data_IF_235582541531
#
_entry.id   IF_235582541531
#
_cell.length_a   1.000
_cell.length_b   1.000
_cell.length_c   1.000
_cell.angle_alpha   90.00
_cell.angle_beta   90.00
_cell.angle_gamma   90.00
#
_symmetry.space_group_name_H-M   'P 1'
#
loop_
_entity.id
_entity.type
_entity.pdbx_description
1 polymer ?
#
# COMPACT_ATOMS: atom_id res chain seq x y z
N UNK A 1 17.20 37.73 14.97
CA UNK A 1 15.52 37.89 14.91
C UNK A 1 15.28 36.54 14.17
N UNK A 2 15.46 35.68 15.22
CA UNK A 2 15.44 34.24 15.34
C UNK A 2 14.38 33.45 15.59
N UNK A 3 13.40 34.16 16.62
CA UNK A 3 12.23 33.42 17.46
C UNK A 3 11.43 33.14 16.52
N UNK A 4 11.05 33.32 15.25
CA UNK A 4 9.87 33.06 14.69
C UNK A 4 9.77 31.75 14.38
N UNK A 5 11.09 30.99 14.07
CA UNK A 5 11.63 29.67 13.22
C UNK A 5 11.12 28.65 14.34
N UNK A 6 11.44 28.75 16.14
CA UNK A 6 11.15 27.98 16.38
C UNK A 6 9.65 27.23 16.85
N UNK A 7 9.02 28.14 17.12
CA UNK A 7 7.62 27.67 17.45
C UNK A 7 6.92 27.08 15.79
N UNK A 8 7.33 27.71 14.88
CA UNK A 8 6.73 27.08 13.78
C UNK A 8 6.61 25.73 13.34
N UNK A 9 8.45 25.53 13.76
CA UNK A 9 8.73 24.03 13.24
C UNK A 9 7.87 23.38 15.36
N UNK A 10 8.19 23.47 16.06
CA UNK A 10 7.25 22.86 17.04
C UNK A 10 5.76 22.40 16.95
N UNK A 11 4.96 23.32 15.96
CA UNK A 11 4.14 23.34 15.54
C UNK A 11 3.62 22.13 14.25
N UNK A 12 4.32 22.18 13.51
CA UNK A 12 4.96 21.21 12.39
C UNK A 12 5.10 19.74 12.44
N UNK A 13 5.72 20.05 13.59
CA UNK A 13 5.95 18.38 14.55
C UNK A 13 4.78 17.93 15.42
N UNK A 14 4.29 18.75 15.98
CA UNK A 14 2.89 18.33 16.29
C UNK A 14 1.57 17.84 15.35
N UNK A 15 1.83 18.82 14.21
CA UNK A 15 0.70 18.28 13.18
C UNK A 15 0.63 16.95 12.92
N UNK A 16 2.49 16.53 12.36
CA UNK A 16 3.02 15.48 11.95
C UNK A 16 2.55 14.11 12.71
N UNK A 17 3.39 14.17 14.40
CA UNK A 17 2.85 13.57 15.26
C UNK A 17 1.59 12.89 15.66
N UNK A 18 0.40 14.18 14.95
CA UNK A 18 -1.21 14.23 15.35
C UNK A 18 -1.70 13.01 13.89
N UNK A 19 -1.28 13.41 12.74
CA UNK A 19 -1.04 12.86 11.57
C UNK A 19 -1.15 11.84 11.67
N UNK A 20 0.22 11.06 11.75
CA UNK A 20 0.61 9.32 12.55
C UNK A 20 -0.48 8.97 13.01
N UNK A 21 -0.69 9.42 14.29
CA UNK A 21 -1.65 8.69 15.16
C UNK A 21 -3.05 8.53 14.54
N UNK A 22 -3.91 9.29 13.63
CA UNK A 22 -4.77 9.29 13.16
C UNK A 22 -4.53 8.30 11.88
N UNK A 23 -3.35 8.23 11.15
CA UNK A 23 -3.52 6.76 10.50
C UNK A 23 -3.02 5.54 11.05
N UNK A 24 -2.35 5.41 12.24
CA UNK A 24 -2.64 4.60 12.99
C UNK A 24 -3.64 3.64 13.48
N UNK A 25 -4.74 4.62 13.90
CA UNK A 25 -6.06 4.42 14.12
C UNK A 25 -7.22 4.17 12.92
N UNK A 26 -6.66 4.43 11.91
CA UNK A 26 -7.60 4.42 10.46
C UNK A 26 -6.64 3.00 9.62
N UNK A 27 -5.96 2.30 10.19
CA UNK A 27 -5.16 1.16 9.96
C UNK A 27 -4.34 1.67 7.96
N UNK A 28 -3.74 3.32 7.89
CA UNK A 28 -3.73 3.39 6.98
C UNK A 28 -2.67 4.37 6.90
N UNK A 29 -1.80 4.57 5.29
CA UNK A 29 -0.32 5.42 5.81
C UNK A 29 -1.06 7.14 5.95
N UNK A 30 -0.25 7.83 6.22
CA UNK A 30 -0.48 9.22 6.48
C UNK A 30 -0.45 10.14 5.48
N UNK A 31 0.01 9.91 4.44
CA UNK A 31 -0.31 9.84 3.01
C UNK A 31 -1.34 9.90 2.50
N UNK A 32 -2.27 9.02 2.42
CA UNK A 32 -3.36 8.34 2.67
C UNK A 32 -4.55 9.57 3.31
N UNK A 33 -4.20 9.53 4.41
CA UNK A 33 -4.67 10.56 5.43
C UNK A 33 -5.20 11.83 4.92
N UNK A 34 -3.82 12.60 4.70
CA UNK A 34 -3.61 13.58 3.60
C UNK A 34 -4.03 14.02 2.69
N UNK A 35 -4.34 13.08 2.10
CA UNK A 35 -5.12 12.98 0.52
C UNK A 35 -6.69 12.59 0.70
N UNK A 36 -7.02 12.40 1.85
CA UNK A 36 -8.36 12.20 2.12
C UNK A 36 -9.36 13.42 1.86
N UNK A 37 -9.97 13.12 1.05
CA UNK A 37 -11.22 14.11 0.59
C UNK A 37 -12.48 13.69 0.94
N UNK A 38 -13.31 14.37 2.06
CA UNK A 38 -14.29 14.13 2.51
C UNK A 38 -15.47 13.82 1.44
N UNK A 39 -15.32 14.21 0.43
CA UNK A 39 -16.56 14.41 -0.45
C UNK A 39 -16.09 13.41 -1.46
N UNK A 40 -15.31 12.69 -1.85
CA UNK A 40 -15.06 11.45 -1.97
C UNK A 40 -15.57 10.14 -0.95
N UNK A 41 -15.61 10.36 0.32
CA UNK A 41 -15.77 9.14 0.82
C UNK A 41 -17.19 8.70 1.42
N UNK A 42 -17.87 10.15 1.70
CA UNK A 42 -19.24 10.01 2.14
C UNK A 42 -20.60 9.90 1.40
N UNK A 43 -19.86 9.45 0.21
CA UNK A 43 -21.04 9.07 -0.96
C UNK A 43 -21.51 7.58 -0.92
N UNK A 44 -21.39 6.61 -0.16
CA UNK A 44 -21.70 5.07 0.48
C UNK A 44 -23.00 4.79 0.68
N UNK A 45 -22.97 5.72 1.61
CA UNK A 45 -24.39 4.95 2.29
C UNK A 45 -26.07 5.60 1.05
N UNK A 46 -26.15 5.70 0.39
CA UNK A 46 -27.67 5.63 -0.30
C UNK A 46 -27.15 6.26 -1.94
N UNK A 47 -25.81 5.96 -2.10
CA UNK A 47 -25.76 5.94 -3.43
C UNK A 47 -25.70 5.07 -4.80
N UNK A 48 -26.01 4.19 -5.29
CA UNK A 48 -25.86 3.28 -6.01
C UNK A 48 -25.49 3.37 -7.61
N UNK A 49 -25.26 4.56 -7.76
CA UNK A 49 -24.71 5.13 -8.73
C UNK A 49 -23.29 5.93 -9.07
N UNK A 50 -22.93 6.28 -7.57
CA UNK A 50 -21.97 7.60 -7.97
C UNK A 50 -20.57 6.73 -8.13
N UNK A 51 -19.83 7.50 -8.70
CA UNK A 51 -18.16 7.58 -9.54
C UNK A 51 -17.55 7.81 -8.03
N UNK A 52 -17.28 7.51 -7.10
CA UNK A 52 -16.69 7.31 -5.82
C UNK A 52 -15.26 6.34 -5.74
N UNK A 53 -14.52 6.94 -5.34
CA UNK A 53 -13.50 6.10 -5.35
C UNK A 53 -13.56 5.25 -3.83
N UNK A 54 -13.75 4.13 -4.06
CA UNK A 54 -13.85 3.00 -3.33
C UNK A 54 -12.47 2.60 -3.14
N UNK A 55 -12.01 2.59 -2.07
CA UNK A 55 -11.18 2.46 -1.18
C UNK A 55 -10.89 0.87 -0.85
N UNK A 56 -11.28 0.58 -1.98
CA UNK A 56 -11.06 -1.45 -1.63
C UNK A 56 -9.89 -1.60 -1.11
N UNK A 57 -9.88 -1.73 0.35
CA UNK A 57 -8.41 -2.04 0.69
C UNK A 57 -8.17 -3.49 0.03
N UNK A 58 -7.99 -3.49 -1.32
CA UNK A 58 -7.56 -4.88 -1.93
C UNK A 58 -7.52 -6.09 -1.86
N UNK A 59 -7.90 -7.00 -1.04
CA UNK A 59 -7.83 -8.52 -0.90
C UNK A 59 -6.95 -8.98 -2.28
N UNK A 60 -5.80 -8.85 -2.61
CA UNK A 60 -5.34 -9.62 -3.88
C UNK A 60 -6.37 -10.43 -4.57
N UNK A 61 -6.98 -9.71 -5.50
CA UNK A 61 -8.28 -10.25 -6.85
C UNK A 61 -7.49 -11.88 -6.48
N UNK A 62 -8.10 -12.62 -6.78
CA UNK A 62 -8.19 -14.28 -6.38
C UNK A 62 -7.58 -14.68 -7.84
N UNK A 63 -7.78 -14.04 -8.90
CA UNK A 63 -7.19 -14.31 -10.41
C UNK A 63 -5.53 -13.68 -10.10
N UNK A 64 -5.56 -12.69 -9.60
CA UNK A 64 -4.00 -11.88 -9.57
C UNK A 64 -3.31 -12.86 -8.59
N UNK A 65 -3.57 -13.65 -7.55
CA UNK A 65 -2.71 -14.36 -6.10
C UNK A 65 -2.55 -15.95 -7.05
N UNK A 66 -3.37 -16.15 -7.75
CA UNK A 66 -3.62 -17.43 -8.87
C UNK A 66 -2.41 -17.34 -9.61
N UNK A 67 -2.47 -16.28 -10.86
CA UNK A 67 -1.56 -15.86 -11.90
C UNK A 67 0.02 -15.87 -11.01
N UNK A 68 0.20 -14.97 -9.86
CA UNK A 68 1.28 -15.60 -9.15
C UNK A 68 2.16 -16.65 -8.53
N UNK A 69 1.28 -17.36 -8.11
CA UNK A 69 1.29 -19.07 -7.85
C UNK A 69 2.04 -19.73 -9.45
N UNK A 70 1.09 -19.50 -10.43
CA UNK A 70 2.10 -19.69 -11.65
C UNK A 70 2.72 -19.00 -11.77
N UNK A 71 3.06 -18.13 -12.16
CA UNK A 71 4.68 -17.77 -12.13
C UNK A 71 5.79 -18.43 -10.82
N UNK A 72 5.56 -18.41 -9.73
CA UNK A 72 6.06 -19.34 -8.81
C UNK A 72 6.61 -20.07 -9.28
N UNK A 73 5.64 -20.95 -9.37
CA UNK A 73 5.73 -22.57 -9.84
C UNK A 73 6.31 -22.74 -11.26
N UNK A 74 6.67 -22.08 -12.33
CA UNK A 74 7.29 -21.75 -13.74
C UNK A 74 8.85 -21.73 -13.21
N UNK A 75 9.11 -20.41 -12.20
CA UNK A 75 9.82 -20.18 -11.83
C UNK A 75 11.04 -21.83 -10.84
N UNK A 76 10.52 -22.08 -10.12
CA UNK A 76 11.03 -23.32 -9.70
C UNK A 76 11.55 -24.15 -10.66
N UNK A 77 10.40 -24.56 -11.69
CA UNK A 77 10.83 -25.53 -12.15
C UNK A 77 11.94 -25.42 -13.65
N UNK A 78 11.92 -24.07 -13.72
CA UNK A 78 13.33 -23.44 -14.25
C UNK A 78 14.64 -24.02 -13.76
N UNK A 79 14.84 -23.77 -12.49
CA UNK A 79 15.37 -23.59 -11.50
C UNK A 79 16.17 -24.96 -11.09
N UNK A 80 15.14 -26.05 -11.17
CA UNK A 80 15.41 -27.01 -11.05
C UNK A 80 15.90 -27.71 -12.08
N UNK A 81 15.52 -27.50 -13.43
CA UNK A 81 15.77 -27.71 -14.98
C UNK A 81 17.30 -27.59 -14.67
N UNK A 82 17.33 -26.16 -14.30
CA UNK A 82 19.04 -25.44 -14.47
C UNK A 82 20.00 -26.60 -13.79
N UNK A 83 19.60 -26.58 -12.21
CA UNK A 83 20.48 -27.25 -11.39
C UNK A 83 20.40 -28.76 -11.68
N UNK A 84 19.55 -29.45 -12.90
CA UNK A 84 20.26 -31.02 -13.07
C UNK A 84 21.01 -30.86 -14.17
N UNK A 85 20.79 -29.46 -15.23
CA UNK A 85 21.79 -29.53 -16.48
C UNK A 85 23.24 -29.09 -15.67
N UNK A 86 23.88 -28.33 -14.64
CA UNK A 86 24.95 -28.37 -14.09
C UNK A 86 25.04 -28.87 -13.32
N UNK A 87 24.28 -30.41 -13.01
CA UNK A 87 25.08 -31.19 -12.13
C UNK A 87 25.73 -32.65 -13.61
N UNK A 88 24.95 -32.43 -14.48
CA UNK A 88 24.96 -33.24 -15.66
C UNK A 88 26.33 -32.63 -16.72
N UNK A 89 26.69 -31.47 -16.65
CA UNK A 89 27.93 -30.79 -16.37
C UNK A 89 29.52 -30.84 -15.88
N UNK A 90 28.81 -31.13 -14.24
CA UNK A 90 29.83 -31.19 -13.36
C UNK A 90 30.37 -32.87 -13.13
N UNK A 91 29.76 -33.70 -13.67
CA UNK A 91 29.98 -35.08 -13.32
C UNK A 91 30.95 -35.32 -15.08
#
# INVERSE_FOLDING_TARGET
MDTLNIGNKIKKLRELKNLERIAGELGMKPEDVIAFNESMVFNVMHNQTGNGLVIQNNPLNSEERELYKQQIQTLKDEVLHLKKIIDSLLK
#
